data_IF_924647485889
#
_entry.id   IF_924647485889
#
_cell.length_a   1.000
_cell.length_b   1.000
_cell.length_c   1.000
_cell.angle_alpha   90.00
_cell.angle_beta   90.00
_cell.angle_gamma   90.00
#
_symmetry.space_group_name_H-M   'P 1'
#
loop_
_entity.id
_entity.type
_entity.pdbx_description
1 polymer ?
#
# COMPACT_ATOMS: atom_id res chain seq x y z
N UNK A 1 -27.77 21.06 11.36
CA UNK A 1 -26.87 20.23 10.46
C UNK A 1 -27.68 20.60 8.71
N UNK A 2 -26.88 21.04 7.75
CA UNK A 2 -26.96 20.74 6.65
C UNK A 2 -27.24 19.09 6.31
N UNK A 3 -28.78 18.36 5.73
CA UNK A 3 -28.66 17.38 5.31
C UNK A 3 -28.09 17.53 3.61
N UNK A 4 -27.03 16.63 3.45
CA UNK A 4 -26.12 16.09 2.35
C UNK A 4 -27.51 15.63 1.29
N UNK A 5 -28.07 16.43 0.61
CA UNK A 5 -29.43 15.96 -0.61
C UNK A 5 -28.52 14.95 -1.35
N UNK A 6 -28.88 13.96 -0.96
CA UNK A 6 -28.47 12.47 -2.52
C UNK A 6 -28.98 12.83 -3.26
N UNK A 7 -28.61 13.23 -4.82
CA UNK A 7 -29.39 13.12 -6.07
C UNK A 7 -29.57 11.58 -6.25
N UNK A 8 -30.31 11.37 -6.26
CA UNK A 8 -30.67 9.89 -7.17
C UNK A 8 -30.22 10.01 -8.68
N UNK A 9 -29.81 8.53 -9.27
CA UNK A 9 -29.99 8.70 -10.72
C UNK A 9 -31.08 7.83 -11.06
N UNK A 10 -31.60 7.85 -12.26
CA UNK A 10 -32.97 7.51 -13.01
C UNK A 10 -32.76 5.76 -13.90
N UNK A 11 -31.51 5.89 -13.66
CA UNK A 11 -31.24 4.54 -13.89
C UNK A 11 -29.66 3.79 -13.45
N UNK A 12 -29.49 2.83 -13.77
CA UNK A 12 -27.75 2.17 -13.66
C UNK A 12 -26.77 3.01 -14.52
N UNK A 13 -27.37 2.86 -15.68
CA UNK A 13 -26.31 3.88 -16.52
C UNK A 13 -26.05 4.69 -16.41
N UNK A 14 -27.22 5.79 -16.17
CA UNK A 14 -26.87 6.96 -15.62
C UNK A 14 -26.22 7.35 -14.00
N UNK A 15 -26.18 6.31 -13.39
CA UNK A 15 -25.44 6.07 -12.21
C UNK A 15 -24.05 5.95 -12.12
N UNK A 16 -23.78 5.06 -13.52
CA UNK A 16 -21.98 4.72 -13.70
C UNK A 16 -21.14 5.60 -14.57
N UNK A 17 -22.27 6.49 -15.60
CA UNK A 17 -21.69 7.47 -16.05
C UNK A 17 -21.69 8.98 -15.21
N UNK A 18 -22.43 9.38 -14.10
CA UNK A 18 -22.08 10.15 -13.22
C UNK A 18 -20.94 9.29 -12.20
N UNK A 19 -21.06 8.33 -11.92
CA UNK A 19 -19.69 8.13 -11.04
C UNK A 19 -18.62 8.52 -11.58
N UNK A 20 -18.52 7.57 -12.89
CA UNK A 20 -17.24 7.50 -13.79
C UNK A 20 -16.39 9.31 -13.80
N UNK A 21 -16.99 10.19 -14.11
CA UNK A 21 -17.43 11.62 -14.30
C UNK A 21 -16.89 12.23 -13.14
N UNK A 22 -17.24 11.73 -11.50
CA UNK A 22 -17.07 12.37 -10.69
C UNK A 22 -15.78 11.85 -9.72
N UNK A 23 -15.52 10.41 -9.79
CA UNK A 23 -14.28 9.61 -9.95
C UNK A 23 -13.36 10.37 -10.74
N UNK A 24 -13.26 10.65 -12.10
CA UNK A 24 -12.34 11.53 -12.92
C UNK A 24 -11.72 12.71 -12.45
N UNK A 25 -13.34 13.38 -12.39
CA UNK A 25 -12.67 15.11 -11.74
C UNK A 25 -12.04 14.93 -10.65
N UNK A 26 -12.30 14.20 -9.38
CA UNK A 26 -12.05 13.67 -8.33
C UNK A 26 -10.12 13.59 -8.20
N UNK A 27 -9.75 12.45 -9.41
CA UNK A 27 -8.26 11.83 -9.33
C UNK A 27 -8.17 12.99 -10.06
N UNK A 28 -8.39 13.85 -11.46
CA UNK A 28 -7.64 14.70 -11.81
C UNK A 28 -7.40 15.94 -10.65
N UNK A 29 -8.40 16.26 -9.66
CA UNK A 29 -7.84 17.22 -8.84
C UNK A 29 -6.76 16.86 -7.53
N UNK A 30 -6.97 15.75 -7.23
CA UNK A 30 -5.90 15.03 -6.29
C UNK A 30 -4.57 14.73 -7.41
N UNK A 31 -4.50 14.66 -8.77
CA UNK A 31 -3.18 14.84 -9.62
C UNK A 31 -2.52 16.52 -9.47
N UNK A 32 -3.26 17.33 -9.45
CA UNK A 32 -3.12 18.67 -9.41
C UNK A 32 -2.55 19.02 -8.16
N UNK A 33 -2.97 18.24 -6.82
CA UNK A 33 -3.17 18.82 -5.83
C UNK A 33 -1.52 18.02 -5.15
N UNK A 34 -1.84 16.69 -5.58
CA UNK A 34 -0.44 15.78 -4.81
C UNK A 34 1.01 15.47 -5.88
N UNK A 35 0.54 16.10 -7.24
CA UNK A 35 2.31 15.57 -8.17
C UNK A 35 3.23 16.13 -7.28
N UNK A 36 2.99 16.99 -6.83
CA UNK A 36 4.42 18.02 -5.83
C UNK A 36 4.57 17.77 -4.46
N UNK A 37 3.46 16.81 -4.13
CA UNK A 37 3.69 16.64 -2.51
C UNK A 37 4.52 15.83 -2.03
N UNK A 38 5.55 16.28 -1.04
CA UNK A 38 6.17 15.42 -0.82
C UNK A 38 5.83 14.21 0.73
N UNK A 39 6.43 13.05 -0.29
CA UNK A 39 6.50 11.61 0.36
C UNK A 39 6.48 11.77 2.13
N UNK A 40 5.78 11.04 3.52
CA UNK A 40 5.50 11.40 4.75
C UNK A 40 6.17 10.00 5.38
N UNK A 41 6.02 9.89 6.74
CA UNK A 41 6.46 8.72 7.27
C UNK A 41 5.55 7.93 7.53
N UNK A 42 3.91 8.29 7.06
CA UNK A 42 3.02 7.32 6.97
C UNK A 42 2.56 5.97 6.14
N UNK A 43 2.83 4.99 6.68
CA UNK A 43 2.72 3.67 5.68
C UNK A 43 1.84 3.47 5.01
N UNK A 44 0.69 4.20 4.95
CA UNK A 44 -0.66 4.16 4.08
C UNK A 44 -0.87 5.39 3.02
N UNK A 45 0.25 6.42 3.06
CA UNK A 45 0.04 7.37 2.30
C UNK A 45 -0.37 7.22 1.03
N UNK A 46 -0.55 6.46 0.19
CA UNK A 46 -0.93 6.22 -1.59
C UNK A 46 -2.35 5.54 -1.26
N UNK A 47 -2.89 4.81 -0.08
CA UNK A 47 -4.37 4.12 -0.05
C UNK A 47 -5.26 4.77 -0.51
N UNK A 48 -5.36 6.24 -0.42
CA UNK A 48 -6.16 6.87 -1.24
C UNK A 48 -6.38 6.95 -2.56
N UNK A 49 -5.56 6.26 -3.50
CA UNK A 49 -5.77 6.06 -4.69
C UNK A 49 -6.18 4.40 -5.08
N UNK A 50 -6.37 3.84 -4.02
CA UNK A 50 -6.73 2.41 -4.85
C UNK A 50 -8.35 1.99 -5.12
N UNK A 51 -8.59 3.34 -4.91
CA UNK A 51 -10.35 3.04 -5.84
C UNK A 51 -10.08 3.76 -7.14
N UNK A 52 -9.05 4.00 -7.43
CA UNK A 52 -8.88 4.08 -8.65
C UNK A 52 -8.74 3.40 -9.98
N UNK A 53 -8.10 2.08 -9.84
CA UNK A 53 -8.02 0.87 -10.17
C UNK A 53 -8.98 0.79 -11.52
N UNK A 54 -10.57 0.79 -11.05
CA UNK A 54 -11.69 0.49 -12.11
C UNK A 54 -11.81 1.62 -13.09
N UNK A 55 -10.98 2.94 -12.86
CA UNK A 55 -11.21 3.69 -13.71
C UNK A 55 -10.36 3.81 -14.97
N UNK A 56 -9.09 3.52 -13.94
CA UNK A 56 -8.17 3.59 -14.90
C UNK A 56 -8.14 1.85 -16.19
N UNK A 57 -9.07 1.17 -15.59
CA UNK A 57 -9.55 0.11 -16.51
C UNK A 57 -10.16 -0.03 -17.41
N UNK A 58 -10.91 1.11 -17.29
CA UNK A 58 -12.45 1.62 -17.87
C UNK A 58 -11.71 3.06 -18.72
N UNK A 59 -10.66 3.31 -18.85
CA UNK A 59 -10.45 4.72 -19.51
C UNK A 59 -8.92 4.55 -20.61
N UNK A 60 -7.74 3.31 -20.05
CA UNK A 60 -7.08 3.67 -20.23
C UNK A 60 -5.61 4.73 -20.01
N UNK A 61 -6.06 5.09 -18.65
CA UNK A 61 -5.83 6.88 -19.09
C UNK A 61 -4.46 6.48 -18.59
N UNK A 62 -2.83 6.57 -19.24
CA UNK A 62 -1.52 6.67 -18.70
C UNK A 62 -0.83 7.77 -18.08
N UNK A 63 -1.75 8.64 -17.76
CA UNK A 63 -1.26 9.97 -17.09
C UNK A 63 -1.24 9.38 -15.52
N UNK A 64 -2.36 9.21 -14.93
CA UNK A 64 -2.93 8.11 -13.93
C UNK A 64 -1.33 7.26 -13.31
N UNK A 65 -1.43 6.72 -14.22
CA UNK A 65 -0.31 4.83 -14.15
C UNK A 65 0.85 6.04 -14.23
N UNK A 66 1.49 6.76 -14.61
CA UNK A 66 2.28 7.75 -14.56
C UNK A 66 2.71 8.53 -13.05
N UNK A 67 1.89 9.23 -12.62
CA UNK A 67 1.68 9.36 -11.40
C UNK A 67 1.33 8.77 -10.15
N UNK A 68 1.29 7.09 -10.43
CA UNK A 68 1.19 6.47 -9.30
C UNK A 68 2.60 5.74 -9.25
N UNK A 69 3.33 5.57 -10.45
CA UNK A 69 4.06 5.24 -10.83
C UNK A 69 5.49 6.05 -9.79
N UNK A 70 5.24 6.99 -10.16
CA UNK A 70 6.13 8.67 -9.32
C UNK A 70 6.14 8.27 -8.00
N UNK A 71 4.45 8.24 -7.58
CA UNK A 71 4.51 8.13 -6.18
C UNK A 71 4.90 6.89 -5.28
N UNK A 72 4.84 5.64 -5.78
CA UNK A 72 5.62 4.45 -5.77
C UNK A 72 7.34 4.69 -5.50
N UNK A 73 7.91 5.62 -6.12
CA UNK A 73 9.17 5.94 -6.44
C UNK A 73 9.74 6.97 -5.43
N UNK A 74 8.84 7.74 -5.16
CA UNK A 74 9.11 8.67 -3.99
C UNK A 74 9.06 8.31 -2.33
N UNK A 75 7.62 7.34 -2.82
CA UNK A 75 7.72 6.59 -1.24
C UNK A 75 8.33 6.03 -0.88
N UNK A 76 9.37 4.94 -1.83
CA UNK A 76 10.27 4.11 -1.60
C UNK A 76 11.44 4.84 -1.07
N UNK A 77 11.77 5.68 -1.68
CA UNK A 77 12.99 6.86 -1.81
C UNK A 77 13.21 7.11 -0.63
N UNK A 78 11.61 7.83 0.05
CA UNK A 78 12.08 8.49 1.32
C UNK A 78 12.05 7.56 2.68
N UNK A 79 11.13 6.12 2.51
CA UNK A 79 11.12 5.24 3.30
C UNK A 79 12.75 4.72 3.58
N UNK A 80 13.18 4.89 2.53
CA UNK A 80 14.79 4.26 2.79
C UNK A 80 15.75 5.40 2.81
N UNK A 81 15.68 6.79 3.19
CA UNK A 81 16.40 7.49 2.87
C UNK A 81 16.11 8.21 4.59
N UNK A 82 15.19 7.85 5.14
CA UNK A 82 14.45 8.33 6.72
C UNK A 82 15.04 7.34 7.41
N UNK A 83 15.59 5.96 6.48
CA UNK A 83 15.75 4.57 7.47
C UNK A 83 14.71 3.83 8.25
N UNK A 84 13.73 3.90 7.32
CA UNK A 84 12.34 3.31 7.99
C UNK A 84 12.16 2.05 7.07
N UNK A 85 12.76 2.06 5.74
CA UNK A 85 12.90 0.83 5.13
C UNK A 85 14.31 0.30 5.04
N UNK A 86 14.80 -1.17 4.76
CA UNK A 86 16.25 -2.07 4.83
C UNK A 86 15.76 -3.12 3.56
N UNK A 87 16.52 -3.14 2.73
CA UNK A 87 15.87 -4.24 2.09
C UNK A 87 14.81 -4.31 1.74
N UNK A 88 14.07 -2.76 0.91
CA UNK A 88 12.57 -2.49 0.54
C UNK A 88 11.42 -3.00 1.85
N UNK A 89 11.79 -3.37 2.82
CA UNK A 89 10.68 -3.89 4.07
C UNK A 89 11.61 -3.05 5.35
N UNK A 90 10.35 -2.51 5.89
CA UNK A 90 10.17 -2.12 7.42
C UNK A 90 11.31 -2.24 8.05
N UNK A 91 12.25 -1.54 8.62
CA UNK A 91 13.08 -1.79 9.63
C UNK A 91 12.23 -2.38 11.24
N UNK A 92 11.20 -2.08 11.51
CA UNK A 92 10.04 -1.76 12.55
C UNK A 92 8.69 -1.67 12.72
N UNK A 93 7.81 -2.68 11.88
CA UNK A 93 6.44 -1.90 11.89
C UNK A 93 5.44 -3.32 12.77
N UNK A 94 3.95 -2.31 13.17
CA UNK A 94 3.31 -3.24 13.33
C UNK A 94 2.86 -4.04 12.57
N UNK A 95 2.56 -5.64 12.82
CA UNK A 95 2.31 -6.63 11.92
C UNK A 95 1.17 -6.60 10.83
N UNK A 96 0.04 -5.75 10.67
CA UNK A 96 -0.62 -5.19 10.19
C UNK A 96 -0.10 -4.17 9.30
N UNK A 97 0.15 -3.11 10.20
CA UNK A 97 -0.12 -1.74 9.03
C UNK A 97 1.18 -2.45 8.22
N UNK A 98 2.38 -3.05 8.09
CA UNK A 98 3.51 -3.12 7.72
C UNK A 98 3.40 -3.55 6.59
N UNK A 99 2.23 -4.19 6.16
CA UNK A 99 1.56 -4.96 4.99
C UNK A 99 0.96 -3.82 3.77
N UNK A 100 0.17 -3.45 4.33
CA UNK A 100 -1.13 -2.10 3.76
C UNK A 100 -0.08 -1.25 2.49
N UNK A 101 0.98 -0.80 2.57
CA UNK A 101 1.49 -0.31 1.64
C UNK A 101 1.93 -1.23 0.34
N UNK A 102 2.36 -2.33 0.25
CA UNK A 102 2.66 -3.64 0.00
C UNK A 102 1.09 -4.25 -0.49
N UNK A 103 0.23 -4.76 0.04
CA UNK A 103 -1.01 -5.33 -0.73
C UNK A 103 -2.41 -4.07 -1.03
N UNK A 104 -2.37 -3.01 -0.09
CA UNK A 104 -3.27 -2.33 -1.22
C UNK A 104 -2.73 -0.85 -2.31
N UNK A 105 -1.44 -0.52 -1.85
CA UNK A 105 -1.06 0.25 -3.24
C UNK A 105 -0.39 -0.50 -3.78
N UNK A 106 0.54 -0.66 -3.62
CA UNK A 106 1.68 -1.68 -4.57
C UNK A 106 0.86 -3.15 -5.52
N UNK A 107 0.15 -3.25 -4.60
CA UNK A 107 -0.86 -4.37 -4.90
C UNK A 107 -2.21 -3.78 -5.92
N UNK A 108 -2.07 -2.92 -6.07
CA UNK A 108 -3.23 -2.37 -7.19
C UNK A 108 -2.55 -1.87 -8.28
N UNK A 109 -1.32 -1.54 -7.93
CA UNK A 109 -0.36 -1.28 -9.42
C UNK A 109 -0.20 -1.96 -9.76
N UNK A 110 0.63 -3.25 -9.53
CA UNK A 110 1.05 -4.51 -9.80
C UNK A 110 -0.21 -4.64 -10.81
N UNK A 111 -1.87 -4.70 -10.70
CA UNK A 111 -3.02 -5.46 -11.15
C UNK A 111 -3.02 -4.29 -12.68
N UNK A 112 -3.00 -2.85 -12.50
CA UNK A 112 -2.88 -1.83 -13.33
C UNK A 112 -1.83 -1.99 -14.19
N UNK A 113 -0.74 -2.26 -13.52
CA UNK A 113 0.53 -2.58 -14.92
C UNK A 113 1.69 -3.79 -14.42
N UNK A 114 0.94 -5.26 -14.70
CA UNK A 114 1.52 -6.93 -14.15
C UNK A 114 3.39 -6.52 -14.86
N UNK A 115 3.63 -5.80 -15.94
CA UNK A 115 4.83 -5.60 -16.46
C UNK A 115 5.87 -4.63 -15.78
N UNK A 116 5.42 -4.11 -14.70
CA UNK A 116 6.32 -3.60 -14.45
C UNK A 116 7.73 -3.83 -13.16
N UNK A 117 8.77 -4.50 -13.74
CA UNK A 117 9.45 -4.56 -13.16
C UNK A 117 10.20 -4.51 -11.59
N UNK A 118 9.93 -2.94 -11.58
CA UNK A 118 10.25 -2.08 -9.98
C UNK A 118 9.00 -2.31 -9.08
N UNK A 119 7.93 -2.19 -9.51
CA UNK A 119 6.64 -3.18 -8.39
C UNK A 119 6.89 -4.29 -8.22
N UNK A 120 7.31 -5.04 -8.96
CA UNK A 120 7.69 -6.55 -9.28
C UNK A 120 8.73 -6.53 -8.04
N UNK A 121 9.50 -6.21 -7.72
CA UNK A 121 10.89 -6.06 -7.10
C UNK A 121 10.30 -5.72 -5.38
N UNK A 122 9.45 -4.65 -5.53
CA UNK A 122 9.20 -3.93 -3.98
C UNK A 122 8.00 -5.29 -3.05
N UNK A 123 7.19 -5.80 -3.99
CA UNK A 123 6.21 -6.92 -3.90
C UNK A 123 7.06 -7.88 -3.10
N UNK A 124 7.83 -8.47 -4.47
CA UNK A 124 9.07 -9.63 -4.03
C UNK A 124 10.12 -9.43 -2.18
N UNK A 125 10.27 -8.07 -2.54
CA UNK A 125 11.29 -8.14 -1.17
C UNK A 125 10.24 -7.83 0.09
N UNK A 126 8.83 -7.51 0.08
CA UNK A 126 8.10 -7.57 1.03
C UNK A 126 7.64 -9.17 1.40
N UNK A 127 7.47 -9.95 0.28
CA UNK A 127 7.17 -11.47 0.60
C UNK A 127 8.04 -11.92 0.92
N UNK A 128 9.44 -11.73 0.95
CA UNK A 128 10.76 -12.31 1.34
C UNK A 128 10.53 -12.40 2.78
N UNK A 129 10.60 -10.92 3.47
CA UNK A 129 10.56 -10.37 4.64
C UNK A 129 8.84 -11.30 5.07
N UNK A 130 8.10 -10.54 4.96
CA UNK A 130 6.90 -11.41 5.66
C UNK A 130 6.75 -12.59 5.90
N UNK A 131 7.41 -13.68 5.22
CA UNK A 131 7.45 -15.20 4.98
C UNK A 131 8.84 -15.48 5.83
N UNK A 132 9.31 -14.19 6.41
CA UNK A 132 10.74 -14.34 7.33
C UNK A 132 11.76 -15.86 6.55
N UNK A 133 11.81 -15.61 5.11
CA UNK A 133 12.69 -16.33 4.32
C UNK A 133 13.83 -15.73 4.36
N UNK A 134 14.13 -14.65 4.36
CA UNK A 134 15.43 -13.63 4.15
C UNK A 134 16.55 -14.18 5.46
N UNK A 135 17.59 -15.10 5.18
CA UNK A 135 18.92 -15.10 5.74
C UNK A 135 19.48 -13.69 6.52
N UNK A 136 18.87 -12.40 5.49
CA UNK A 136 19.55 -11.25 6.04
C UNK A 136 19.46 -10.38 6.80
N UNK A 137 17.87 -11.03 7.60
CA UNK A 137 17.43 -10.61 8.70
C UNK A 137 17.57 -11.77 10.56
N UNK A 138 17.19 -10.90 11.07
CA UNK A 138 17.17 -12.05 12.40
C UNK A 138 15.86 -12.65 12.25
N UNK A 139 15.21 -13.76 12.69
CA UNK A 139 14.06 -14.89 12.57
C UNK A 139 13.20 -14.15 13.52
N UNK A 140 12.22 -13.57 13.20
CA UNK A 140 10.91 -13.62 13.83
C UNK A 140 9.86 -14.57 13.52
N UNK A 141 9.74 -15.64 12.71
CA UNK A 141 8.69 -16.61 12.77
C UNK A 141 9.54 -17.92 13.57
N UNK A 142 8.51 -18.09 14.29
CA UNK A 142 9.54 -19.47 14.76
C UNK A 142 8.90 -21.06 14.59
N UNK A 143 9.55 -21.69 13.67
CA UNK A 143 9.56 -22.55 12.83
C UNK A 143 9.02 -24.05 13.62
N UNK A 144 9.13 -24.33 15.13
CA UNK A 144 8.95 -25.00 15.81
C UNK A 144 7.44 -24.98 16.08
N UNK A 145 7.00 -23.41 16.52
CA UNK A 145 5.33 -23.20 17.46
C UNK A 145 4.74 -23.06 15.84
N UNK A 146 5.56 -22.86 15.09
CA UNK A 146 4.47 -22.07 13.64
C UNK A 146 4.13 -20.83 13.88
N UNK A 147 4.42 -19.93 14.87
CA UNK A 147 3.81 -18.54 15.60
C UNK A 147 4.72 -17.50 14.93
N UNK A 148 4.26 -16.13 15.03
CA UNK A 148 5.55 -15.12 15.48
C UNK A 148 5.95 -14.78 16.34
N UNK A 149 7.12 -14.51 17.09
CA UNK A 149 7.72 -13.98 17.86
C UNK A 149 7.16 -12.38 18.46
N UNK A 150 6.59 -11.45 17.53
CA UNK A 150 6.04 -10.83 18.19
C UNK A 150 4.97 -10.36 16.99
N UNK A 151 4.28 -9.47 16.95
CA UNK A 151 3.39 -8.65 16.41
C UNK A 151 4.29 -7.63 15.75
N UNK A 152 5.64 -7.09 16.67
CA UNK A 152 6.24 -5.85 16.24
C UNK A 152 7.87 -6.47 15.50
N UNK A 153 7.63 -6.26 14.47
CA UNK A 153 8.98 -6.87 13.70
C UNK A 153 9.60 -6.43 12.25
N UNK A 154 10.67 -6.47 11.84
CA UNK A 154 10.95 -6.01 11.19
C UNK A 154 12.22 -6.34 10.81
N UNK A 155 13.04 -5.66 9.40
CA UNK A 155 14.25 -6.26 9.16
C UNK A 155 15.93 -5.87 10.30
N UNK A 156 15.50 -4.99 11.35
CA UNK A 156 16.29 -5.07 12.93
C UNK A 156 14.98 -6.02 13.79
N UNK A 157 14.72 -7.15 13.35
CA UNK A 157 14.59 -8.04 13.91
C UNK A 157 12.86 -8.06 15.06
N UNK A 158 13.05 -8.37 16.10
CA UNK A 158 11.83 -8.65 17.16
C UNK A 158 11.84 -7.55 17.67
N UNK A 159 10.74 -6.94 18.84
CA UNK A 159 10.29 -5.87 19.21
C UNK A 159 9.69 -6.82 20.41
N UNK A 160 9.74 -6.79 21.76
CA UNK A 160 9.51 -7.52 23.25
C UNK A 160 8.97 -6.41 23.94
N UNK A 161 7.56 -5.76 24.11
CA UNK A 161 7.33 -5.10 24.39
C UNK A 161 5.58 -5.26 25.12
N UNK A 162 5.28 -4.81 26.42
CA UNK A 162 4.05 -5.99 26.99
C UNK A 162 2.70 -6.02 25.57
N UNK A 163 2.44 -6.96 25.64
CA UNK A 163 1.07 -7.64 24.67
C UNK A 163 1.75 -8.21 23.11
N UNK A 164 3.01 -7.39 22.98
CA UNK A 164 3.31 -7.79 21.67
C UNK A 164 4.03 -9.14 20.89
N UNK A 165 3.60 -10.21 22.48
CA UNK A 165 3.98 -11.25 22.38
C UNK A 165 2.95 -11.72 21.63
N UNK A 166 1.83 -11.22 20.97
CA UNK A 166 0.22 -12.13 20.39
C UNK A 166 0.39 -12.15 19.38
N UNK A 167 -0.18 -13.37 18.69
CA UNK A 167 0.16 -13.89 17.34
C UNK A 167 -1.55 -13.14 17.10
N UNK A 168 -2.05 -12.09 16.46
CA UNK A 168 -2.88 -11.36 15.47
C UNK A 168 -3.65 -11.97 14.86
N UNK A 169 -4.88 -11.94 14.07
CA UNK A 169 -5.20 -12.78 12.65
C UNK A 169 -4.21 -12.40 11.21
N UNK A 170 -3.66 -11.17 11.41
CA UNK A 170 -2.68 -9.65 10.49
C UNK A 170 -1.23 -10.97 10.07
N UNK A 171 -1.15 -12.01 11.23
CA UNK A 171 -0.01 -12.97 11.04
C UNK A 171 -0.45 -13.82 10.39
N UNK A 172 0.11 -13.27 8.59
CA UNK A 172 -0.30 -14.73 8.13
C UNK A 172 1.20 -14.59 7.07
N UNK A 173 1.33 -15.91 7.27
CA UNK A 173 2.49 -16.66 6.28
C UNK A 173 2.16 -17.49 5.03
#
# INVERSE_FOLDING_TARGET
MNSLAIEQSTSVHEALTRFQQELGAWIAASLVRYADAPATDVHDQATYTTGWEPYVHATGDQEILGFLTTLRDRISRHFMETGQWRHGYWCKQEAHHGTEHYELFLGMLWRLNPGDRTTIAQLADAAEHMGNWSTAVDPWFDWETGLYRSFLFGTDGVELVDGAELNVPDHLR
#
